data_IF_877977066635
#
_entry.id   IF_877977066635
#
_cell.length_a   1.000
_cell.length_b   1.000
_cell.length_c   1.000
_cell.angle_alpha   90.00
_cell.angle_beta   90.00
_cell.angle_gamma   90.00
#
_symmetry.space_group_name_H-M   'P 1'
#
loop_
_entity.id
_entity.type
_entity.pdbx_description
1 polymer ?
#
# COMPACT_ATOMS: atom_id res chain seq x y z
N UNK A 1 13.97 18.23 -0.18
CA UNK A 1 12.50 18.11 -1.19
C UNK A 1 12.08 16.92 -0.94
N UNK A 2 10.88 16.60 -0.05
CA UNK A 2 10.23 15.18 -0.49
C UNK A 2 9.38 15.26 -1.02
N UNK A 3 9.05 14.00 -1.69
CA UNK A 3 7.93 13.91 -2.98
C UNK A 3 6.65 14.20 -2.56
N UNK A 4 5.73 15.13 -2.72
CA UNK A 4 4.26 15.33 -2.72
C UNK A 4 3.76 14.38 -3.73
N UNK A 5 4.24 13.05 -3.50
CA UNK A 5 3.58 12.25 -4.18
C UNK A 5 2.45 11.44 -3.86
N UNK A 6 1.31 10.59 -4.91
CA UNK A 6 0.57 9.53 -4.36
C UNK A 6 1.41 8.23 -4.00
N UNK A 7 0.24 7.42 -3.34
CA UNK A 7 0.90 6.13 -2.98
C UNK A 7 1.11 5.31 -3.90
N UNK A 8 0.94 5.67 -5.67
CA UNK A 8 1.38 4.74 -6.60
C UNK A 8 2.80 5.56 -7.04
N UNK A 9 2.84 6.84 -7.19
CA UNK A 9 4.49 7.35 -7.26
C UNK A 9 5.38 7.07 -6.00
N UNK A 10 4.61 6.99 -5.01
CA UNK A 10 5.81 5.91 -3.57
C UNK A 10 5.92 5.29 -3.78
N UNK A 11 4.88 4.03 -4.31
CA UNK A 11 5.29 2.37 -4.43
C UNK A 11 6.21 2.05 -5.80
N UNK A 12 6.14 3.46 -6.21
CA UNK A 12 7.00 3.09 -7.59
C UNK A 12 8.38 3.97 -7.41
N UNK A 13 8.59 4.77 -6.83
CA UNK A 13 9.95 5.00 -6.07
C UNK A 13 10.49 4.18 -5.49
N UNK A 14 9.74 3.46 -4.14
CA UNK A 14 10.16 2.56 -3.90
C UNK A 14 11.01 1.26 -4.39
N UNK A 15 10.13 0.84 -5.36
CA UNK A 15 10.42 0.15 -6.75
C UNK A 15 11.73 0.07 -7.00
N UNK A 16 11.72 1.57 -7.52
CA UNK A 16 12.88 2.01 -8.74
C UNK A 16 14.22 1.92 -7.45
N UNK A 17 13.72 2.10 -6.41
CA UNK A 17 14.94 2.54 -5.37
C UNK A 17 15.89 1.10 -5.07
N UNK A 18 15.02 -0.35 -5.50
CA UNK A 18 15.63 -1.82 -4.74
C UNK A 18 16.65 -1.92 -6.27
N UNK A 19 17.48 -2.57 -6.06
CA UNK A 19 18.58 -3.29 -6.40
C UNK A 19 17.72 -4.69 -7.37
N UNK A 20 16.95 -4.95 -6.79
CA UNK A 20 16.15 -6.24 -7.32
C UNK A 20 14.81 -5.83 -7.86
N UNK A 21 14.56 -4.63 -8.14
CA UNK A 21 13.38 -3.92 -8.36
C UNK A 21 12.60 -5.07 -9.40
N UNK A 22 13.49 -5.91 -10.67
CA UNK A 22 12.82 -6.67 -11.44
C UNK A 22 11.76 -7.71 -10.97
N UNK A 23 11.87 -8.49 -9.25
CA UNK A 23 11.23 -9.34 -8.86
C UNK A 23 10.32 -8.57 -8.24
N UNK A 24 10.11 -7.65 -8.03
CA UNK A 24 8.65 -6.88 -7.53
C UNK A 24 7.76 -5.72 -8.95
N UNK A 25 6.50 -6.06 -8.81
CA UNK A 25 5.19 -5.38 -9.17
C UNK A 25 4.80 -4.51 -8.56
N UNK A 26 4.40 -3.29 -8.71
CA UNK A 26 3.43 -2.39 -8.30
C UNK A 26 2.40 -2.64 -8.94
N UNK A 27 0.72 -2.96 -8.08
CA UNK A 27 -0.77 -2.75 -8.32
C UNK A 27 -1.18 -1.68 -8.63
N UNK A 28 -2.69 -1.00 -9.34
CA UNK A 28 -2.86 -0.26 -9.44
C UNK A 28 -3.64 0.05 -7.79
N UNK A 29 -3.85 1.32 -7.63
CA UNK A 29 -4.65 1.77 -6.54
C UNK A 29 -5.79 1.09 -6.71
N UNK A 30 -6.14 0.57 -5.53
CA UNK A 30 -7.45 -0.10 -4.80
C UNK A 30 -7.84 0.89 -4.03
N UNK A 31 -9.51 0.85 -3.88
CA UNK A 31 -10.19 1.60 -2.66
C UNK A 31 -10.15 1.02 -1.84
N UNK A 32 -9.93 0.87 -0.19
CA UNK A 32 -10.11 0.12 0.90
C UNK A 32 -11.26 -0.66 1.56
N UNK A 33 -12.67 -0.15 0.85
CA UNK A 33 -13.80 -0.18 0.63
C UNK A 33 -14.17 -1.76 -0.29
N UNK A 34 -13.12 -1.75 -1.48
CA UNK A 34 -13.18 -2.94 -2.38
C UNK A 34 -12.03 -3.89 -2.35
N UNK A 35 -11.67 -3.30 -1.30
CA UNK A 35 -10.67 -4.43 -0.31
C UNK A 35 -10.44 -5.76 0.52
N UNK A 36 -11.86 -6.41 -0.07
CA UNK A 36 -11.91 -8.02 0.68
C UNK A 36 -10.51 -8.72 1.41
N UNK A 37 -9.53 -9.04 0.63
CA UNK A 37 -8.72 -9.89 0.70
C UNK A 37 -7.33 -9.24 -0.28
N UNK A 38 -6.10 -8.88 0.56
CA UNK A 38 -4.91 -8.25 -0.19
C UNK A 38 -4.29 -9.31 -1.38
N UNK A 39 -3.74 -8.52 -2.01
CA UNK A 39 -2.81 -9.44 -2.96
C UNK A 39 -2.00 -10.78 -2.08
N UNK A 40 -1.99 -11.92 -2.75
CA UNK A 40 -0.99 -12.89 -2.39
C UNK A 40 0.88 -12.46 -2.84
N UNK A 41 1.18 -12.61 -1.86
CA UNK A 41 2.83 -12.15 -2.12
C UNK A 41 2.80 -10.69 -1.81
N UNK A 42 2.23 -9.85 -1.66
CA UNK A 42 2.26 -8.58 -0.99
C UNK A 42 3.08 -8.11 0.47
N UNK A 43 4.14 -7.73 -0.73
CA UNK A 43 5.36 -7.02 0.70
C UNK A 43 4.87 -5.68 1.02
N UNK A 44 4.52 -4.82 0.49
CA UNK A 44 4.27 -3.40 0.79
C UNK A 44 3.41 -2.66 0.38
N UNK A 45 2.84 -2.21 1.34
CA UNK A 45 1.39 -1.26 0.83
C UNK A 45 1.76 0.18 1.09
N UNK A 46 0.94 1.53 0.40
CA UNK A 46 1.40 2.28 0.08
C UNK A 46 -0.69 3.19 0.16
N UNK A 47 -0.40 3.54 1.71
CA UNK A 47 -2.01 4.55 1.82
C UNK A 47 -2.35 5.79 1.71
N UNK A 48 -2.85 5.85 0.27
CA UNK A 48 -3.05 7.57 0.37
C UNK A 48 -3.49 8.35 1.69
N UNK A 49 -3.16 9.63 1.55
CA UNK A 49 -3.44 10.52 2.67
C UNK A 49 -4.78 10.55 2.65
N UNK A 50 -5.53 10.04 3.56
CA UNK A 50 -6.95 10.84 3.36
C UNK A 50 -7.87 10.68 5.37
N UNK A 51 -9.35 10.71 5.37
CA UNK A 51 -9.73 10.59 6.54
C UNK A 51 -11.01 9.39 6.12
N UNK A 52 -11.15 8.12 7.37
CA UNK A 52 -11.89 7.57 6.66
C UNK A 52 -11.54 6.12 6.25
N UNK A 53 -10.66 5.82 6.52
CA UNK A 53 -10.08 4.57 5.73
C UNK A 53 -9.15 3.78 7.16
N UNK A 54 -9.36 2.50 7.11
CA UNK A 54 -8.44 2.01 7.67
C UNK A 54 -8.12 0.68 6.73
N UNK A 55 -6.80 0.21 6.76
CA UNK A 55 -5.92 -1.23 6.09
C UNK A 55 -5.15 -1.64 6.74
N UNK A 56 -6.26 -3.34 7.62
CA UNK A 56 -6.00 -3.89 8.37
C UNK A 56 -5.29 -5.02 7.66
N UNK A 57 -3.77 -5.18 8.05
CA UNK A 57 -2.70 -6.45 8.12
C UNK A 57 -2.50 -7.09 8.96
N UNK A 58 -3.28 -8.15 8.85
CA UNK A 58 -3.71 -9.32 9.91
C UNK A 58 -4.49 -8.66 10.92
N UNK A 59 -3.93 -8.42 12.08
CA UNK A 59 -4.67 -8.11 13.04
C UNK A 59 -4.97 -6.36 13.48
N UNK A 60 -3.59 -5.85 12.65
CA UNK A 60 -3.30 -4.74 13.16
C UNK A 60 -3.98 -3.91 12.36
N UNK A 61 -4.59 -2.65 12.65
CA UNK A 61 -4.95 -1.35 11.90
C UNK A 61 -4.20 -0.49 11.65
N UNK A 62 -4.23 0.25 9.97
CA UNK A 62 -3.37 0.96 9.81
C UNK A 62 -4.22 2.33 9.75
N UNK A 63 -4.33 3.61 10.09
CA UNK A 63 -5.17 4.53 9.75
C UNK A 63 -4.52 5.28 8.90
N UNK A 64 -5.19 6.13 7.60
CA UNK A 64 -4.18 7.34 6.95
C UNK A 64 -4.53 8.27 7.49
N UNK A 65 -2.99 8.85 7.03
CA UNK A 65 -2.85 10.15 8.13
C UNK A 65 -2.72 11.39 6.98
N UNK A 66 -2.48 12.90 7.61
CA UNK A 66 -2.50 13.56 6.67
C UNK A 66 -1.16 13.36 5.31
N UNK A 67 -0.03 12.66 5.62
CA UNK A 67 0.55 11.74 4.12
C UNK A 67 0.43 10.36 3.74
N UNK A 68 0.83 10.38 3.23
CA UNK A 68 1.01 8.89 2.02
C UNK A 68 1.95 8.13 3.38
N UNK A 69 1.47 7.01 3.81
CA UNK A 69 2.18 6.22 4.21
C UNK A 69 2.61 4.40 3.67
N UNK A 70 3.72 4.14 4.01
CA UNK A 70 4.23 2.78 3.57
C UNK A 70 4.22 1.94 5.18
N UNK A 71 3.41 0.58 4.67
CA UNK A 71 3.29 -0.03 5.48
C UNK A 71 3.95 -1.50 4.99
N UNK A 72 4.86 -1.89 5.79
CA UNK A 72 5.66 -3.90 5.85
C UNK A 72 4.01 -4.38 6.01
N UNK A 73 3.67 -5.20 4.98
CA UNK A 73 2.80 -6.25 4.95
C UNK A 73 3.47 -7.73 4.97
N UNK A 74 4.42 -8.37 4.85
CA UNK A 74 5.24 -9.08 4.76
C UNK A 74 4.20 -10.22 4.63
N UNK A 75 3.49 -10.25 3.45
CA UNK A 75 2.72 -11.39 2.94
C UNK A 75 1.50 -11.41 4.09
N UNK A 76 1.17 -10.81 5.05
CA UNK A 76 -0.18 -10.86 6.11
C UNK A 76 -1.44 -10.35 5.06
N UNK A 77 -2.13 -11.27 5.89
CA UNK A 77 -3.85 -11.44 4.77
C UNK A 77 -4.39 -9.57 5.08
N UNK A 78 -4.31 -8.99 4.33
CA UNK A 78 -4.92 -7.49 4.27
C UNK A 78 -6.13 -7.17 3.49
N UNK A 79 -7.27 -6.78 4.84
CA UNK A 79 -8.26 -6.26 4.62
C UNK A 79 -8.68 -4.60 4.09
N UNK A 80 -9.64 -4.23 4.00
CA UNK A 80 -9.44 -2.94 4.11
C UNK A 80 -11.04 -2.02 4.31
N UNK A 81 -11.47 -1.25 5.04
CA UNK A 81 -12.53 -0.51 5.16
C UNK A 81 -12.28 1.35 4.95
N UNK A 82 -13.08 1.76 4.31
CA UNK A 82 -13.60 3.12 3.85
C UNK A 82 -13.30 3.87 2.70
N UNK A 83 -12.79 4.86 2.17
CA UNK A 83 -12.62 5.76 0.88
C UNK A 83 -11.50 5.61 0.48
N UNK A 84 -10.37 5.76 1.25
CA UNK A 84 -8.88 5.40 0.77
C UNK A 84 -8.71 4.84 0.04
N UNK A 85 -7.16 4.77 -0.73
CA UNK A 85 -6.91 4.23 -1.31
C UNK A 85 -6.07 3.36 -0.71
N UNK A 86 -5.33 2.48 -1.50
CA UNK A 86 -3.69 1.53 -0.80
C UNK A 86 -3.55 0.87 -2.43
N UNK A 87 -1.74 1.26 -2.69
CA UNK A 87 -1.29 0.78 -3.31
C UNK A 87 -0.35 -0.35 -2.99
N UNK A 88 -0.23 -1.51 -3.21
CA UNK A 88 0.25 -3.05 -3.27
C UNK A 88 1.55 -3.12 -3.99
N UNK A 89 2.57 -3.26 -3.38
CA UNK A 89 3.84 -3.78 -4.08
C UNK A 89 4.14 -5.26 -3.78
N UNK A 90 4.37 -6.30 -4.64
CA UNK A 90 4.09 -7.52 -4.73
C UNK A 90 5.63 -8.65 -5.15
N UNK A 91 6.08 -9.38 -4.36
CA UNK A 91 6.99 -9.92 -5.28
C UNK A 91 6.60 -10.93 -6.46
N UNK A 92 7.04 -11.26 -7.90
CA UNK A 92 6.50 -11.60 -8.59
C UNK A 92 7.72 -13.17 -8.60
#
# INVERSE_FOLDING_TARGET
>A
MGAEGSAEEKAAAWRENRSDKGEYTVDAATSLRDLDAGPKGGVKAFLEKGDGGVLWVGNNPYYPGNDVQEIDIQGWECRGEGDVSVVFVRKT
#
